data_IF_589909373313
#
_entry.id   IF_589909373313
#
_cell.length_a   1.000
_cell.length_b   1.000
_cell.length_c   1.000
_cell.angle_alpha   90.00
_cell.angle_beta   90.00
_cell.angle_gamma   90.00
#
_symmetry.space_group_name_H-M   'P 1'
#
loop_
_entity.id
_entity.type
_entity.pdbx_description
1 polymer ?
#
# COMPACT_ATOMS: atom_id res chain seq x y z
N UNK A 1 -9.97 9.85 -8.12
CA UNK A 1 -9.09 9.58 -8.39
C UNK A 1 -9.08 8.35 -7.59
N UNK A 2 -8.52 6.95 -7.84
CA UNK A 2 -7.92 6.14 -7.06
C UNK A 2 -6.23 6.40 -6.12
N UNK A 3 -6.71 6.00 -4.83
CA UNK A 3 -5.46 5.78 -4.18
C UNK A 3 -5.34 4.44 -4.12
N UNK A 4 -4.05 3.45 -4.40
CA UNK A 4 -3.79 2.39 -4.17
C UNK A 4 -2.47 2.04 -2.90
N UNK A 5 -2.52 1.31 -1.78
CA UNK A 5 -1.49 0.82 -1.09
C UNK A 5 -1.19 -0.34 -1.07
N UNK A 6 -0.16 -0.77 -1.38
CA UNK A 6 -0.10 -2.26 -1.79
C UNK A 6 0.96 -2.58 -0.94
N UNK A 7 0.87 -3.34 -0.15
CA UNK A 7 2.13 -3.80 1.10
C UNK A 7 1.67 -4.63 2.09
N UNK A 8 2.45 -4.55 3.09
CA UNK A 8 2.22 -5.68 4.32
C UNK A 8 2.49 -4.57 5.62
N UNK A 9 2.58 -5.62 6.75
CA UNK A 9 2.76 -5.02 8.37
C UNK A 9 2.01 -3.65 8.42
N UNK A 10 2.69 -2.81 9.74
CA UNK A 10 2.22 -1.83 10.50
C UNK A 10 2.33 -0.56 9.59
N UNK A 11 3.40 -0.52 8.28
CA UNK A 11 3.31 0.45 7.99
C UNK A 11 2.71 0.97 6.67
N UNK A 12 2.00 -0.34 6.30
CA UNK A 12 0.95 -0.09 5.05
C UNK A 12 -0.21 -0.23 5.78
N UNK A 13 -0.45 -0.57 6.83
CA UNK A 13 -1.91 0.20 7.82
C UNK A 13 -1.61 1.52 7.95
N UNK A 14 -0.57 1.96 8.71
CA UNK A 14 -0.58 3.62 8.68
C UNK A 14 -0.79 4.31 8.03
N UNK A 15 -0.07 3.91 6.40
CA UNK A 15 -0.05 4.77 5.43
C UNK A 15 -1.85 4.61 4.95
N UNK A 16 -1.89 3.58 4.85
CA UNK A 16 -3.74 3.37 4.11
C UNK A 16 -4.49 4.07 5.08
N UNK A 17 -4.51 4.39 6.68
CA UNK A 17 -5.39 5.35 8.03
C UNK A 17 -4.78 6.92 7.13
N UNK A 18 -3.82 7.14 7.03
CA UNK A 18 -3.32 8.69 6.68
C UNK A 18 -3.61 9.01 5.41
N UNK A 19 -3.94 7.91 4.36
CA UNK A 19 -4.67 8.84 3.10
C UNK A 19 -6.16 8.54 3.34
N UNK A 20 -6.61 7.60 3.99
CA UNK A 20 -7.94 7.84 4.44
C UNK A 20 -8.63 9.04 5.78
N UNK A 21 -7.86 9.07 6.18
CA UNK A 21 -8.17 10.65 7.64
C UNK A 21 -7.82 11.53 6.63
N UNK A 22 -6.99 12.01 5.87
CA UNK A 22 -6.63 13.02 4.83
C UNK A 22 -6.72 12.91 3.89
N UNK A 23 -7.56 12.35 2.88
CA UNK A 23 -7.34 12.19 1.48
C UNK A 23 -9.28 11.69 1.56
N UNK A 24 -10.69 11.60 2.30
CA UNK A 24 -11.23 10.99 2.11
C UNK A 24 -12.08 11.06 1.11
N UNK A 25 -11.84 11.93 -0.14
CA UNK A 25 -12.76 12.37 -1.14
C UNK A 25 -12.29 11.29 -2.35
N UNK A 26 -10.87 11.44 -2.13
CA UNK A 26 -10.82 9.36 -3.09
C UNK A 26 -10.88 8.33 -2.69
N UNK A 27 -10.86 7.34 -3.48
CA UNK A 27 -11.02 6.17 -3.53
C UNK A 27 -9.91 5.49 -3.01
N UNK A 28 -10.00 4.86 -1.82
CA UNK A 28 -8.15 4.03 -1.37
C UNK A 28 -8.87 2.50 -1.60
N UNK A 29 -7.49 1.76 -1.99
CA UNK A 29 -7.36 0.55 -2.36
C UNK A 29 -6.52 -0.32 -1.53
N UNK A 30 -6.35 -1.13 -1.31
CA UNK A 30 -5.77 -1.68 -0.43
C UNK A 30 -4.79 -3.22 -1.32
N UNK A 31 -3.66 -3.87 -1.30
CA UNK A 31 -3.43 -4.52 -1.99
C UNK A 31 -2.38 -5.29 -0.98
N UNK A 32 -2.78 -6.10 -0.45
CA UNK A 32 -1.88 -6.56 0.36
C UNK A 32 -0.83 -7.96 -0.24
N UNK A 33 0.15 -8.02 0.37
CA UNK A 33 1.03 -9.14 -0.08
C UNK A 33 0.64 -10.68 -0.36
N UNK A 34 1.23 -11.11 -1.28
CA UNK A 34 0.46 -12.75 -1.67
C UNK A 34 0.36 -13.52 -0.47
N UNK A 35 1.94 -13.13 0.49
CA UNK A 35 1.82 -14.20 2.08
C UNK A 35 1.12 -13.82 2.76
N UNK A 36 -0.04 -13.06 3.09
CA UNK A 36 -0.73 -12.41 3.85
C UNK A 36 -1.72 -13.36 4.18
N UNK A 37 -1.66 -13.83 5.21
CA UNK A 37 -2.80 -14.89 5.58
C UNK A 37 -3.75 -14.80 6.91
N UNK A 38 -3.93 -13.21 6.75
CA UNK A 38 -5.11 -12.71 7.87
C UNK A 38 -4.70 -13.07 9.13
N UNK A 39 -3.53 -13.08 9.33
CA UNK A 39 -3.72 -13.49 10.60
C UNK A 39 -2.07 -12.44 11.48
N UNK A 40 -2.77 -11.42 12.36
CA UNK A 40 -1.49 -11.13 13.69
C UNK A 40 -0.62 -12.03 14.00
N UNK A 41 0.64 -11.12 13.28
CA UNK A 41 2.01 -11.98 13.83
C UNK A 41 2.56 -11.21 14.76
N UNK A 42 3.94 -11.01 14.63
CA UNK A 42 4.49 -9.78 15.47
C UNK A 42 4.77 -8.77 15.00
N UNK A 43 3.75 -8.48 13.75
CA UNK A 43 3.48 -7.53 12.55
C UNK A 43 1.76 -7.54 12.72
N UNK A 44 0.99 -6.68 12.16
CA UNK A 44 -0.44 -6.75 11.79
C UNK A 44 -0.56 -7.47 10.53
N UNK A 45 -1.42 -7.74 10.21
CA UNK A 45 -1.93 -8.49 9.30
C UNK A 45 -2.81 -6.80 8.10
N UNK A 46 -1.83 -6.84 7.20
CA UNK A 46 -2.48 -5.65 5.99
C UNK A 46 -3.91 -6.18 5.58
N UNK A 47 -3.79 -7.60 5.09
CA UNK A 47 -5.25 -7.94 4.90
C UNK A 47 -6.56 -7.94 5.90
N UNK A 48 -5.92 -8.46 6.97
CA UNK A 48 -6.84 -8.34 8.42
C UNK A 48 -7.65 -7.25 8.48
N UNK A 49 -6.46 -5.85 8.12
CA UNK A 49 -7.22 -4.89 8.46
C UNK A 49 -8.03 -4.23 7.27
N UNK A 50 -7.85 -4.73 6.13
CA UNK A 50 -8.20 -3.93 5.11
C UNK A 50 -10.31 -4.77 5.60
N UNK A 51 -10.33 -6.12 5.36
CA UNK A 51 -11.34 -7.33 5.68
C UNK A 51 -12.30 -6.23 7.14
N UNK A 52 -11.14 -6.35 7.83
CA UNK A 52 -12.02 -5.82 9.22
C UNK A 52 -13.11 -4.17 9.33
N UNK A 53 -12.11 -3.57 8.60
CA UNK A 53 -12.90 -1.94 8.37
C UNK A 53 -13.82 -1.44 6.72
N UNK A 54 -13.98 -3.03 5.99
CA UNK A 54 -14.82 -2.81 5.13
C UNK A 54 -14.00 -2.44 3.97
N UNK A 55 -12.82 -2.48 4.07
CA UNK A 55 -12.13 -1.56 3.06
C UNK A 55 -12.12 -2.31 1.49
N UNK A 56 -12.11 -1.60 0.38
CA UNK A 56 -11.75 -2.54 -1.11
C UNK A 56 -10.23 -2.99 -1.24
N UNK A 57 -10.33 -3.95 -1.30
CA UNK A 57 -9.00 -4.76 -2.16
C UNK A 57 -8.90 -5.81 -3.01
N UNK A 58 -7.48 -4.82 -3.87
CA UNK A 58 -7.26 -5.58 -5.20
C UNK A 58 -6.11 -6.65 -5.46
N UNK A 59 -6.06 -7.29 -6.27
CA UNK A 59 -5.31 -7.85 -6.40
C UNK A 59 -4.13 -6.75 -7.38
N UNK A 60 -2.18 -6.85 -7.63
CA UNK A 60 -1.77 -5.81 -8.34
C UNK A 60 -1.92 -6.06 -9.73
N UNK A 61 -2.51 -7.21 -10.25
CA UNK A 61 -2.89 -7.13 -11.98
C UNK A 61 -4.46 -6.08 -12.01
N UNK A 62 -5.36 -5.84 -11.13
CA UNK A 62 -6.38 -5.56 -11.09
C UNK A 62 -6.20 -3.71 -11.34
N UNK A 63 -5.02 -3.58 -10.62
CA UNK A 63 -4.58 -2.01 -10.72
C UNK A 63 -3.89 -1.49 -12.32
N UNK A 64 -3.41 -2.48 -12.94
CA UNK A 64 -2.67 -2.31 -14.58
C UNK A 64 -3.43 -1.19 -15.49
N UNK A 65 -4.76 -1.51 -14.98
CA UNK A 65 -5.86 -0.94 -16.11
C UNK A 65 -6.67 0.90 -15.92
N UNK A 66 -6.08 0.93 -14.47
CA UNK A 66 -6.64 2.20 -13.89
C UNK A 66 -5.70 3.14 -14.39
N UNK A 67 -6.26 4.37 -15.55
CA UNK A 67 -6.06 5.49 -15.87
C UNK A 67 -5.07 6.43 -14.35
N UNK A 68 -6.56 6.50 -13.80
CA UNK A 68 -6.04 7.52 -12.75
C UNK A 68 -6.08 7.17 -11.44
N UNK A 69 -4.76 6.92 -11.43
CA UNK A 69 -4.69 6.14 -9.96
C UNK A 69 -2.91 6.46 -9.48
N UNK A 70 -3.20 6.62 -8.15
CA UNK A 70 -1.74 7.10 -7.39
C UNK A 70 -1.59 5.58 -6.86
N UNK A 71 -0.54 5.25 -7.07
CA UNK A 71 0.24 3.97 -6.23
C UNK A 71 1.35 4.21 -5.37
N UNK A 72 1.17 3.39 -3.94
CA UNK A 72 2.11 2.96 -3.29
C UNK A 72 2.75 1.89 -2.76
N UNK A 73 3.95 1.53 -3.09
CA UNK A 73 4.40 0.04 -3.01
C UNK A 73 5.23 0.26 -1.62
N UNK A 74 4.70 -0.69 -0.61
CA UNK A 74 4.90 -0.34 0.84
C UNK A 74 5.71 -1.41 1.57
N UNK A 75 6.65 -1.86 1.09
CA UNK A 75 7.24 -3.43 1.48
C UNK A 75 6.41 -4.33 0.54
N UNK A 76 6.57 -4.30 -0.29
CA UNK A 76 5.45 -5.10 -1.27
C UNK A 76 6.58 -5.95 -1.40
N UNK A 77 6.00 -7.50 -2.05
CA UNK A 77 6.57 -8.56 -1.62
C UNK A 77 6.99 -8.95 -3.36
N UNK A 78 6.38 -7.92 -4.50
CA UNK A 78 6.20 -8.08 -5.75
C UNK A 78 7.11 -7.29 -6.28
N UNK A 79 8.00 -7.02 -7.64
CA UNK A 79 8.58 -6.30 -8.20
C UNK A 79 7.74 -5.13 -9.38
N UNK A 80 7.76 -4.12 -8.68
CA UNK A 80 6.61 -2.92 -9.85
C UNK A 80 7.12 -2.91 -11.31
N UNK A 81 6.50 -3.71 -12.43
CA UNK A 81 6.85 -2.83 -13.66
C UNK A 81 6.55 -2.39 -13.74
N UNK A 82 6.78 -0.96 -14.01
CA UNK A 82 5.28 0.35 -14.64
C UNK A 82 5.41 0.50 -15.92
N UNK A 83 5.96 -0.72 -17.28
CA UNK A 83 5.57 -1.02 -18.27
C UNK A 83 3.92 -1.34 -18.07
N UNK A 84 3.83 -2.30 -17.05
CA UNK A 84 2.50 -2.96 -16.68
C UNK A 84 0.96 -1.80 -16.72
N UNK A 85 1.71 -0.61 -16.47
CA UNK A 85 0.45 0.38 -15.67
C UNK A 85 0.38 0.96 -16.50
N UNK A 86 -0.96 1.44 -16.51
CA UNK A 86 -1.61 2.64 -17.61
C UNK A 86 -1.49 4.28 -16.92
N UNK A 87 -1.58 4.21 -15.95
CA UNK A 87 -1.08 5.24 -14.80
C UNK A 87 0.39 5.07 -14.58
N UNK A 88 1.00 6.28 -14.50
CA UNK A 88 2.94 6.76 -14.58
C UNK A 88 2.79 7.07 -13.23
N UNK A 89 1.83 7.33 -11.81
CA UNK A 89 1.69 7.50 -10.66
C UNK A 89 2.02 6.25 -9.72
N UNK A 90 3.55 5.88 -10.14
CA UNK A 90 4.12 4.88 -9.33
C UNK A 90 5.05 4.94 -8.27
N UNK A 91 4.58 4.97 -6.70
CA UNK A 91 5.80 5.67 -6.08
C UNK A 91 6.26 4.25 -5.05
N UNK A 92 7.57 4.18 -4.57
CA UNK A 92 7.90 3.10 -3.84
C UNK A 92 8.12 4.09 -2.35
N UNK A 93 7.70 3.16 -1.18
CA UNK A 93 8.05 4.17 0.32
C UNK A 93 9.41 3.17 0.64
N UNK A 94 10.42 4.18 1.07
CA UNK A 94 11.76 3.78 1.23
C UNK A 94 11.63 3.51 2.95
N UNK A 95 12.20 2.66 3.89
CA UNK A 95 12.61 2.82 4.90
C UNK A 95 13.95 3.10 5.14
N UNK A 96 14.19 4.13 6.34
CA UNK A 96 14.98 4.23 6.71
C UNK A 96 15.36 3.50 7.74
N UNK A 97 16.35 2.70 8.53
CA UNK A 97 16.61 1.80 9.72
C UNK A 97 16.82 2.90 10.24
N UNK A 98 16.21 3.54 11.04
CA UNK A 98 16.85 4.22 12.32
C UNK A 98 16.74 3.65 13.66
N UNK A 99 17.55 3.00 14.24
CA UNK A 99 17.54 2.32 15.43
C UNK A 99 16.47 2.85 16.31
N UNK A 100 16.02 4.67 16.20
CA UNK A 100 15.66 5.24 16.96
C UNK A 100 14.28 5.48 16.42
N UNK A 101 13.58 5.04 15.62
CA UNK A 101 12.14 4.99 15.12
C UNK A 101 11.74 3.75 15.23
N UNK A 102 10.47 3.97 15.78
CA UNK A 102 9.31 2.87 16.05
C UNK A 102 8.45 3.23 15.02
N UNK A 103 8.31 2.80 13.84
CA UNK A 103 7.26 3.09 12.78
C UNK A 103 7.92 3.40 11.20
N UNK A 104 7.23 3.83 10.13
CA UNK A 104 7.66 4.27 9.27
C UNK A 104 8.22 5.33 9.05
N UNK A 105 9.33 5.52 9.11
CA UNK A 105 10.35 6.57 8.06
C UNK A 105 10.31 6.21 6.72
N UNK A 106 9.68 7.40 5.80
CA UNK A 106 9.56 6.91 4.69
C UNK A 106 9.84 7.71 3.57
N UNK A 107 10.74 7.82 2.99
CA UNK A 107 10.70 8.85 1.35
C UNK A 107 10.28 8.28 0.39
N UNK A 108 9.68 8.72 -0.30
CA UNK A 108 8.85 8.78 -1.18
C UNK A 108 9.87 8.53 -2.45
N UNK A 109 9.79 7.23 -3.72
CA UNK A 109 11.39 7.40 -4.37
C UNK A 109 10.15 7.26 -5.92
N UNK A 110 9.69 8.00 -6.75
CA UNK A 110 8.84 7.74 -7.81
C UNK A 110 9.70 6.34 -9.02
N UNK A 111 8.76 5.67 -8.96
CA UNK A 111 9.10 4.17 -10.05
C UNK A 111 9.01 4.53 -11.13
#
# INVERSE_FOLDING_TARGET
MKIVIAGKNQCAVDVHKYFKNNYPQHELIGVPNSDDDVNDGWQPSYKKYLLKNGHTEYRLNDCYDLEDMLFFSVEFDKIIKTENFKSKKLFNLHFSLLPKYRGCHTNFIQL
#
